data_IF_557768470776
#
_entry.id   IF_557768470776
#
_cell.length_a   1.000
_cell.length_b   1.000
_cell.length_c   1.000
_cell.angle_alpha   90.00
_cell.angle_beta   90.00
_cell.angle_gamma   90.00
#
_symmetry.space_group_name_H-M   'P 1'
#
loop_
_entity.id
_entity.type
_entity.pdbx_description
1 polymer ?
#
# COMPACT_ATOMS: atom_id res chain seq x y z
N UNK A 1 -1.70 -1.27 8.66
CA UNK A 1 -2.54 -0.82 9.26
C UNK A 1 -2.37 0.98 9.29
N UNK A 2 -1.35 1.45 9.33
CA UNK A 2 -0.60 2.59 9.44
C UNK A 2 -0.67 3.67 8.74
N UNK A 3 -1.49 3.26 7.63
CA UNK A 3 -1.19 3.62 6.11
C UNK A 3 -2.41 4.91 5.93
N UNK A 4 -1.90 5.90 5.38
CA UNK A 4 -2.79 7.28 4.93
C UNK A 4 -4.34 6.75 4.21
N UNK A 5 -4.64 5.89 3.67
CA UNK A 5 -5.46 5.14 2.90
C UNK A 5 -6.55 4.74 4.36
N UNK A 6 -5.80 3.29 5.24
CA UNK A 6 -6.44 2.83 6.38
C UNK A 6 -7.04 3.69 7.13
N UNK A 7 -6.28 5.06 7.31
CA UNK A 7 -6.54 6.00 8.67
C UNK A 7 -8.01 7.28 7.81
N UNK A 8 -7.87 7.18 6.63
CA UNK A 8 -8.83 7.92 5.86
C UNK A 8 -10.25 7.39 5.65
N UNK A 9 -10.22 6.13 5.07
CA UNK A 9 -11.02 5.63 4.22
C UNK A 9 -11.64 4.03 5.57
N UNK A 10 -11.04 3.73 6.67
CA UNK A 10 -10.85 2.71 7.62
C UNK A 10 -11.56 1.45 6.89
N UNK A 11 -12.36 1.16 7.21
CA UNK A 11 -12.83 -0.28 6.81
C UNK A 11 -13.42 -0.27 4.56
N UNK A 12 -13.55 1.02 4.62
CA UNK A 12 -13.87 0.90 3.13
C UNK A 12 -12.45 1.37 2.55
N UNK A 13 -11.20 1.00 3.02
CA UNK A 13 -9.94 0.74 2.51
C UNK A 13 -10.14 -0.25 1.46
N UNK A 14 -9.83 -0.43 0.23
CA UNK A 14 -10.29 -1.28 -0.64
C UNK A 14 -8.72 -2.50 -0.61
N UNK A 15 -8.12 -2.25 0.25
CA UNK A 15 -6.73 -3.11 1.26
C UNK A 15 -7.32 -4.28 1.60
N UNK A 16 -8.31 -4.05 2.44
CA UNK A 16 -9.06 -4.95 3.56
C UNK A 16 -10.83 -5.98 2.64
N UNK A 17 -10.51 -5.41 0.74
CA UNK A 17 -11.55 -6.23 0.42
C UNK A 17 -11.12 -7.71 0.08
N UNK A 18 -11.53 -8.64 1.02
CA UNK A 18 -11.15 -10.35 1.04
C UNK A 18 -11.79 -10.67 -0.59
N UNK A 19 -11.23 -11.47 -1.08
CA UNK A 19 -10.09 -12.51 -0.45
C UNK A 19 -8.89 -12.16 -0.98
N UNK A 20 -8.94 -10.66 -1.53
CA UNK A 20 -7.20 -10.05 -2.15
C UNK A 20 -6.50 -10.09 -1.09
N UNK A 21 -6.71 -9.94 0.17
CA UNK A 21 -5.17 -9.80 1.26
C UNK A 21 -5.89 -10.61 2.31
N UNK A 22 -4.88 -11.75 2.68
CA UNK A 22 -5.00 -12.62 3.85
C UNK A 22 -4.65 -11.77 4.94
N UNK A 23 -3.59 -10.61 4.88
CA UNK A 23 -2.46 -10.31 5.84
C UNK A 23 -2.10 -9.09 5.55
N UNK A 24 -2.05 -7.80 6.12
CA UNK A 24 -1.56 -6.75 5.96
C UNK A 24 -0.27 -6.69 6.71
N UNK A 25 0.94 -6.23 5.88
CA UNK A 25 2.36 -6.28 6.61
C UNK A 25 3.09 -4.66 6.43
N UNK A 26 3.19 -4.84 7.84
CA UNK A 26 3.97 -3.75 7.85
C UNK A 26 5.34 -3.81 7.62
N UNK A 27 6.07 -2.70 7.48
CA UNK A 27 7.40 -2.58 6.83
C UNK A 27 8.74 -3.59 7.48
N UNK A 28 8.07 -3.41 9.29
CA UNK A 28 9.32 -4.32 10.01
C UNK A 28 8.91 -5.72 9.80
N UNK A 29 7.06 -6.15 9.75
CA UNK A 29 6.73 -7.32 10.22
C UNK A 29 7.40 -8.19 8.57
N UNK A 30 7.57 -7.34 7.43
CA UNK A 30 7.89 -8.03 6.17
C UNK A 30 9.32 -8.18 6.30
N UNK A 31 10.20 -7.68 7.09
CA UNK A 31 11.65 -7.41 7.15
C UNK A 31 11.75 -8.43 7.65
N UNK A 32 10.95 -9.03 9.05
CA UNK A 32 10.70 -10.16 9.44
C UNK A 32 10.73 -11.45 9.11
N UNK A 33 9.74 -11.61 7.97
CA UNK A 33 9.12 -12.56 7.63
C UNK A 33 10.25 -12.96 6.68
N UNK A 34 11.00 -11.69 5.75
CA UNK A 34 12.10 -12.60 4.95
C UNK A 34 13.13 -12.71 5.54
N UNK A 35 13.87 -12.30 6.61
CA UNK A 35 15.04 -13.32 7.54
C UNK A 35 14.58 -14.22 8.01
N UNK A 36 13.75 -14.35 8.28
CA UNK A 36 12.94 -15.82 8.92
C UNK A 36 13.20 -16.87 7.61
N UNK A 37 12.91 -15.92 6.39
CA UNK A 37 13.25 -17.24 5.37
C UNK A 37 14.84 -17.23 4.80
N UNK A 38 15.60 -16.68 5.01
CA UNK A 38 16.85 -16.80 4.70
C UNK A 38 16.80 -15.28 3.45
N UNK A 39 16.03 -14.25 3.74
CA UNK A 39 16.35 -13.33 2.83
C UNK A 39 16.48 -12.55 3.81
N UNK A 40 17.29 -11.04 2.57
CA UNK A 40 17.26 -10.23 3.02
C UNK A 40 16.40 -8.81 2.46
N UNK A 41 15.92 -8.18 2.95
CA UNK A 41 15.25 -7.13 2.31
C UNK A 41 16.37 -5.41 1.62
N UNK A 42 16.15 -5.83 0.25
CA UNK A 42 17.06 -5.00 -0.86
C UNK A 42 16.71 -3.54 -1.21
N UNK A 43 15.58 -3.59 -0.96
CA UNK A 43 15.10 -2.40 -1.34
C UNK A 43 13.39 -2.14 -1.03
N UNK A 44 13.25 -1.41 -0.39
CA UNK A 44 11.58 -0.40 -0.09
C UNK A 44 11.00 0.66 -1.10
N UNK A 45 9.85 0.39 -1.25
CA UNK A 45 9.34 1.23 -2.28
C UNK A 45 7.82 1.31 -1.81
N UNK A 46 7.52 2.45 -1.55
CA UNK A 46 5.81 2.93 -1.46
C UNK A 46 5.20 3.53 -2.80
N UNK A 47 3.72 2.54 -3.35
CA UNK A 47 2.80 2.95 -4.27
C UNK A 47 2.57 4.12 -4.74
N UNK A 48 2.38 5.09 -5.17
CA UNK A 48 2.08 6.29 -5.75
C UNK A 48 0.57 5.83 -6.80
N UNK A 49 0.22 4.64 -7.00
CA UNK A 49 -1.26 4.28 -7.48
C UNK A 49 -2.07 4.74 -6.74
N UNK A 50 -3.53 5.18 -7.46
CA UNK A 50 -4.12 6.44 -6.86
C UNK A 50 -5.75 5.23 -6.94
N UNK A 51 -5.75 4.44 -7.08
CA UNK A 51 -6.55 3.50 -7.40
C UNK A 51 -7.47 3.55 -6.07
N UNK A 52 -6.93 3.28 -4.78
CA UNK A 52 -7.18 2.86 -3.73
C UNK A 52 -8.20 3.66 -2.75
N UNK A 53 -7.67 5.11 -3.53
CA UNK A 53 -8.72 6.25 -2.77
C UNK A 53 -9.43 6.34 -3.92
N UNK A 54 -9.71 6.01 -4.98
CA UNK A 54 -11.10 6.48 -6.02
C UNK A 54 -11.74 5.30 -5.71
N UNK A 55 -11.67 3.96 -4.55
CA UNK A 55 -12.45 2.63 -4.80
C UNK A 55 -12.80 3.28 -3.61
N UNK A 56 -12.27 3.67 -2.46
CA UNK A 56 -12.64 3.63 -1.04
C UNK A 56 -13.45 5.18 -1.60
N UNK A 57 -13.65 6.20 -2.20
CA UNK A 57 -14.21 7.08 -2.11
C UNK A 57 -16.05 6.34 -2.73
N UNK A 58 -15.59 5.66 -3.46
CA UNK A 58 -16.91 5.14 -4.65
C UNK A 58 -17.36 4.46 -3.12
N UNK A 59 -16.91 3.98 -2.31
CA UNK A 59 -17.66 2.73 -1.50
C UNK A 59 -18.53 4.06 -0.25
N UNK A 60 -17.49 4.25 0.31
CA UNK A 60 -17.91 5.92 0.88
C UNK A 60 -19.16 6.24 0.29
N UNK A 61 -19.17 6.98 -0.98
CA UNK A 61 -20.27 7.58 -1.70
C UNK A 61 -21.80 6.19 -1.77
N UNK A 62 -21.51 5.11 -1.97
CA UNK A 62 -22.49 4.35 -1.67
C UNK A 62 -22.88 3.80 -0.50
N UNK A 63 -22.47 3.78 0.71
CA UNK A 63 -23.19 3.92 1.99
C UNK A 63 -24.01 4.88 2.17
N UNK A 64 -23.17 6.49 1.69
CA UNK A 64 -24.04 7.86 2.43
C UNK A 64 -25.43 7.65 0.71
N UNK A 65 -25.13 7.26 -0.34
CA UNK A 65 -26.14 7.60 -1.38
C UNK A 65 -27.41 6.62 -1.29
N UNK A 66 -26.96 5.29 -0.84
CA UNK A 66 -27.67 3.83 -1.12
C UNK A 66 -28.12 3.42 -2.67
N UNK A 67 -26.87 4.21 -3.58
CA UNK A 67 -26.84 3.67 -4.80
C UNK A 67 -25.32 3.53 -5.29
N UNK A 68 -25.47 2.68 -6.28
CA UNK A 68 -24.29 2.04 -6.83
C UNK A 68 -23.51 2.79 -7.82
N UNK A 69 -24.47 4.01 -8.04
CA UNK A 69 -23.69 5.44 -9.42
C UNK A 69 -22.58 5.57 -8.87
N UNK A 70 -21.75 5.56 -8.00
CA UNK A 70 -20.56 6.09 -7.72
C UNK A 70 -19.75 5.43 -7.92
N UNK A 71 -19.78 4.16 -8.46
CA UNK A 71 -18.83 3.19 -8.73
C UNK A 71 -18.33 3.55 -10.34
N UNK A 72 -19.66 4.06 -11.17
CA UNK A 72 -19.27 4.49 -12.69
C UNK A 72 -18.45 5.13 -12.95
N UNK A 73 -18.68 6.59 -11.54
CA UNK A 73 -17.90 7.59 -11.79
C UNK A 73 -16.62 7.68 -10.96
N UNK A 74 -16.53 7.11 -10.16
CA UNK A 74 -15.24 6.98 -9.52
C UNK A 74 -14.60 5.37 -10.22
N UNK A 75 -14.37 5.15 -11.17
CA UNK A 75 -13.76 3.67 -11.27
C UNK A 75 -12.54 4.11 -11.59
N UNK A 76 -11.41 2.98 -11.73
CA UNK A 76 -9.90 3.05 -11.87
C UNK A 76 -9.52 3.28 -13.17
N UNK A 77 -10.89 3.51 -14.24
CA UNK A 77 -10.28 3.20 -15.61
C UNK A 77 -10.95 4.81 -16.08
N UNK A 78 -11.76 5.44 -15.27
CA UNK A 78 -11.85 6.88 -15.58
C UNK A 78 -10.36 7.61 -15.00
N UNK A 79 -9.53 8.62 -15.51
CA UNK A 79 -9.04 9.24 -15.57
C UNK A 79 -8.68 10.25 -14.72
N UNK A 80 -10.21 11.04 -14.61
CA UNK A 80 -10.73 12.38 -13.78
C UNK A 80 -10.63 12.02 -12.63
N UNK A 81 -11.07 10.80 -11.69
CA UNK A 81 -10.98 10.82 -10.28
C UNK A 81 -9.34 10.35 -10.08
N UNK A 82 -8.69 9.72 -10.94
CA UNK A 82 -7.29 8.99 -10.70
C UNK A 82 -5.97 10.07 -10.49
N UNK A 83 -6.36 11.22 -11.42
CA UNK A 83 -5.55 12.52 -12.01
C UNK A 83 -6.51 13.37 -10.32
N UNK A 84 -7.05 13.06 -9.96
CA UNK A 84 -7.35 14.00 -8.92
C UNK A 84 -7.04 13.29 -6.94
N UNK A 85 -6.74 12.16 -7.69
CA UNK A 85 -6.38 11.40 -6.25
C UNK A 85 -5.13 11.36 -6.29
N UNK A 86 -4.38 11.58 -7.42
CA UNK A 86 -2.68 11.75 -7.35
C UNK A 86 -1.71 11.95 -6.54
N UNK A 87 -2.31 13.57 -6.87
CA UNK A 87 -1.31 14.18 -5.59
C UNK A 87 -1.38 13.41 -3.96
N UNK A 88 -2.47 12.95 -3.64
CA UNK A 88 -2.39 11.75 -2.69
C UNK A 88 -1.21 11.10 -2.48
N UNK A 89 -1.59 10.27 -3.32
CA UNK A 89 -0.87 8.77 -3.41
C UNK A 89 0.31 9.50 -3.84
N UNK A 90 1.05 10.12 -4.60
CA UNK A 90 2.53 10.86 -4.46
C UNK A 90 2.85 11.25 -3.20
N UNK A 91 2.28 11.81 -2.38
CA UNK A 91 2.47 12.70 -1.36
C UNK A 91 2.58 11.30 -0.29
N UNK A 92 1.90 10.34 -0.15
CA UNK A 92 1.53 9.31 0.58
C UNK A 92 2.80 8.58 0.79
N UNK A 93 3.28 8.22 -0.70
CA UNK A 93 4.66 7.34 -1.29
C UNK A 93 5.67 7.94 -0.45
N UNK A 94 5.62 9.75 -0.82
CA UNK A 94 7.50 9.90 -1.07
C UNK A 94 6.82 10.24 0.61
N UNK A 95 6.07 10.36 1.61
CA UNK A 95 6.03 10.12 2.93
C UNK A 95 6.13 8.89 3.40
N UNK A 96 6.16 7.59 2.59
CA UNK A 96 6.35 6.61 3.10
C UNK A 96 4.52 6.04 3.95
N UNK A 97 3.94 6.45 3.68
CA UNK A 97 2.55 6.61 4.58
C UNK A 97 1.50 6.12 3.63
N UNK A 98 1.98 5.29 2.02
CA UNK A 98 0.81 5.18 1.18
C UNK A 98 0.82 3.15 1.59
N UNK A 99 -0.32 2.89 1.43
CA UNK A 99 -0.95 1.21 1.85
C UNK A 99 0.03 0.02 1.08
N UNK A 100 0.25 0.90 -0.32
CA UNK A 100 1.08 -0.12 -1.17
C UNK A 100 2.36 -0.02 -0.86
N UNK A 101 3.14 -0.99 -0.76
CA UNK A 101 4.34 -1.59 -0.55
C UNK A 101 5.27 -2.23 -1.94
N UNK A 102 6.27 -2.14 -2.59
CA UNK A 102 6.93 -3.32 -3.21
C UNK A 102 8.13 -3.46 -2.57
N UNK A 103 8.33 -4.30 -2.19
CA UNK A 103 9.82 -5.07 -1.41
C UNK A 103 10.62 -6.15 -2.65
N UNK A 104 11.72 -5.47 -2.49
CA UNK A 104 12.59 -6.20 -3.10
C UNK A 104 13.44 -7.01 -2.43
N UNK A 105 13.74 -8.38 -2.18
CA UNK A 105 14.36 -9.49 -1.82
C UNK A 105 15.42 -10.06 -2.66
N UNK A 106 16.48 -10.26 -1.36
CA UNK A 106 17.73 -10.72 -2.18
C UNK A 106 18.23 -12.24 -1.08
N UNK A 107 18.98 -12.91 -1.87
CA UNK A 107 19.69 -14.16 -0.65
C UNK A 107 20.54 -13.22 0.42
N UNK A 108 20.36 -13.79 1.45
CA UNK A 108 21.55 -13.26 2.53
C UNK A 108 22.57 -14.04 2.25
N UNK A 109 24.00 -13.29 0.95
CA UNK A 109 25.61 -13.92 0.61
C UNK A 109 25.76 -14.16 2.23
N UNK A 110 26.19 -15.59 2.46
CA UNK A 110 26.58 -15.69 3.68
C UNK A 110 28.72 -14.96 3.56
N UNK A 111 28.72 -14.77 2.53
CA UNK A 111 30.20 -14.41 2.08
C UNK A 111 30.46 -12.62 2.81
N UNK A 112 30.05 -11.94 2.69
CA UNK A 112 29.61 -10.77 3.56
C UNK A 112 29.24 -10.63 4.98
N UNK A 113 30.25 -11.34 5.60
CA UNK A 113 30.25 -10.53 7.47
C UNK A 113 31.19 -9.88 7.81
N UNK A 114 31.09 -8.41 7.76
CA UNK A 114 31.46 -7.30 7.82
C UNK A 114 30.86 -7.44 9.33
N UNK A 115 31.52 -7.40 10.38
CA UNK A 115 31.98 -7.65 11.62
C UNK A 115 30.86 -6.68 12.53
N UNK A 116 30.45 -5.38 11.84
CA UNK A 116 30.19 -3.70 12.42
C UNK A 116 28.69 -3.39 12.00
N UNK A 117 27.96 -4.30 11.36
CA UNK A 117 26.54 -4.09 11.12
C UNK A 117 25.74 -2.77 10.85
N UNK A 118 26.88 -1.73 10.50
CA UNK A 118 25.85 -0.30 9.90
C UNK A 118 25.57 -0.07 8.53
N UNK A 119 24.14 -0.37 8.04
CA UNK A 119 24.02 0.18 6.55
C UNK A 119 23.52 1.73 6.82
N UNK A 120 24.14 2.37 5.88
CA UNK A 120 24.07 3.56 5.59
C UNK A 120 22.71 3.25 4.31
#
# INVERSE_FOLDING_TARGET
LDSWEYRTLGNRWPGLDMPRHLYCFAPTTIRVLLRSAGLECTGLRFSTAPNDWVRGAAYRLEDLSGTSEARRWLHPANPVPMLAALPLSVAGAALRAAGRMIVEAGRRDSSCTDPEGECV
#
